data_IF_026023980136
#
_entry.id   IF_026023980136
#
_cell.length_a   1.000
_cell.length_b   1.000
_cell.length_c   1.000
_cell.angle_alpha   90.00
_cell.angle_beta   90.00
_cell.angle_gamma   90.00
#
_symmetry.space_group_name_H-M   'P 1'
#
loop_
_entity.id
_entity.type
_entity.pdbx_description
1 polymer ?
#
# COMPACT_ATOMS: atom_id res chain seq x y z
N UNK A 1 0.30 31.59 -1.48
CA UNK A 1 -0.69 30.92 -1.00
C UNK A 1 -0.65 29.34 -1.95
N UNK A 2 0.18 29.68 -2.71
CA UNK A 2 -0.18 28.32 -3.31
C UNK A 2 1.06 27.22 -2.97
N UNK A 3 2.17 27.91 -3.00
CA UNK A 3 3.30 27.18 -2.67
C UNK A 3 3.07 26.73 -1.02
N UNK A 4 2.31 27.12 -0.28
CA UNK A 4 2.76 27.15 1.15
C UNK A 4 0.88 25.46 1.12
N UNK A 5 0.49 25.62 -0.19
CA UNK A 5 -0.76 24.55 -0.07
C UNK A 5 0.21 22.96 -0.60
N UNK A 6 1.12 23.51 -1.88
CA UNK A 6 2.24 22.23 -1.92
C UNK A 6 2.92 21.65 -0.99
N UNK A 7 3.42 22.95 -0.07
CA UNK A 7 4.40 22.35 0.92
C UNK A 7 3.23 21.57 1.54
N UNK A 8 2.31 21.81 1.89
CA UNK A 8 1.55 20.70 3.11
C UNK A 8 1.44 19.73 2.49
N UNK A 9 0.92 19.79 1.57
CA UNK A 9 0.80 18.70 0.28
C UNK A 9 1.53 17.79 0.96
N UNK A 10 2.36 18.20 0.23
CA UNK A 10 4.11 17.42 0.17
C UNK A 10 4.45 16.56 1.38
N UNK A 11 4.53 17.26 2.50
CA UNK A 11 4.24 17.01 3.91
C UNK A 11 3.48 15.72 4.39
N UNK A 12 2.21 15.64 3.94
CA UNK A 12 1.16 14.93 4.34
C UNK A 12 1.42 13.43 3.95
N UNK A 13 1.53 13.62 1.92
CA UNK A 13 1.79 12.64 1.22
C UNK A 13 2.91 12.06 1.75
N UNK A 14 4.15 12.66 2.00
CA UNK A 14 5.49 11.95 2.33
C UNK A 14 5.39 11.38 3.71
N UNK A 15 4.91 11.88 4.73
CA UNK A 15 4.05 10.12 5.77
C UNK A 15 3.24 9.64 6.12
N UNK A 16 2.55 9.84 4.57
CA UNK A 16 1.49 8.63 4.45
C UNK A 16 1.98 7.91 3.52
N UNK A 17 3.02 8.01 3.33
CA UNK A 17 4.02 7.09 2.20
C UNK A 17 4.97 6.30 3.16
N UNK A 18 4.95 6.73 3.98
CA UNK A 18 6.34 6.30 4.99
C UNK A 18 5.44 5.36 6.24
N UNK A 19 3.93 5.62 6.50
CA UNK A 19 3.23 4.69 6.79
C UNK A 19 2.74 3.50 5.89
N UNK A 20 2.96 3.52 5.19
CA UNK A 20 2.56 2.48 4.14
C UNK A 20 3.65 1.40 4.12
N UNK A 21 4.55 1.81 4.05
CA UNK A 21 5.86 0.95 3.87
C UNK A 21 5.81 0.51 5.07
N UNK A 22 5.98 1.08 5.97
CA UNK A 22 5.70 0.68 7.63
C UNK A 22 4.80 -0.49 7.87
N UNK A 23 3.85 -0.50 7.26
CA UNK A 23 2.52 -0.86 7.22
C UNK A 23 2.79 -2.38 6.27
N UNK A 24 3.32 -2.04 4.99
CA UNK A 24 3.54 -2.76 4.41
C UNK A 24 4.68 -4.12 5.04
N UNK A 25 5.56 -3.72 5.91
CA UNK A 25 6.82 -4.51 6.43
C UNK A 25 5.71 -5.37 7.12
N UNK A 26 5.11 -5.32 7.85
CA UNK A 26 4.34 -6.17 8.98
C UNK A 26 3.48 -6.61 8.77
N UNK A 27 2.78 -6.45 7.47
CA UNK A 27 1.57 -6.78 7.32
C UNK A 27 1.73 -8.52 6.74
N UNK A 28 0.81 -9.29 7.55
CA UNK A 28 0.69 -10.57 7.54
C UNK A 28 -0.92 -11.19 7.61
N UNK A 29 -1.01 -12.31 6.45
CA UNK A 29 -2.21 -12.65 5.77
C UNK A 29 -2.44 -13.82 7.23
N UNK A 30 -2.61 -14.34 8.12
CA UNK A 30 -3.04 -15.92 8.21
C UNK A 30 -3.66 -16.66 7.30
N UNK A 31 -3.34 -18.03 7.32
CA UNK A 31 -3.82 -19.43 6.47
C UNK A 31 -5.49 -19.41 6.85
N UNK A 32 -5.73 -18.66 7.93
CA UNK A 32 -7.60 -19.19 8.00
C UNK A 32 -8.03 -17.77 7.37
N UNK A 33 -7.64 -16.66 7.37
CA UNK A 33 -7.71 -15.26 6.89
C UNK A 33 -7.71 -15.47 5.11
N UNK A 34 -6.96 -15.90 4.63
CA UNK A 34 -6.64 -16.42 3.56
C UNK A 34 -8.09 -17.43 2.63
N UNK A 35 -7.95 -18.52 3.63
CA UNK A 35 -8.89 -19.51 3.19
C UNK A 35 -10.56 -18.31 3.04
N UNK A 36 -10.59 -18.07 3.86
CA UNK A 36 -12.20 -16.94 4.08
C UNK A 36 -11.98 -16.18 2.71
N UNK A 37 -10.94 -15.47 2.79
CA UNK A 37 -10.94 -14.12 1.41
C UNK A 37 -11.12 -15.09 0.36
N UNK A 38 -10.50 -15.93 -0.03
CA UNK A 38 -10.67 -16.88 -1.32
C UNK A 38 -11.87 -17.48 -1.25
N UNK A 39 -12.66 -18.03 -0.58
CA UNK A 39 -14.05 -18.43 -0.68
C UNK A 39 -14.82 -17.34 -0.61
N UNK A 40 -14.69 -16.32 0.10
CA UNK A 40 -15.74 -15.00 -0.40
C UNK A 40 -15.36 -14.47 -1.63
N UNK A 41 -14.37 -14.60 -2.32
CA UNK A 41 -13.87 -14.40 -4.08
C UNK A 41 -15.14 -15.27 -5.34
N UNK A 42 -14.76 -16.57 -4.78
CA UNK A 42 -15.07 -17.51 -5.37
C UNK A 42 -16.89 -17.81 -5.13
N UNK A 43 -17.60 -17.40 -4.06
CA UNK A 43 -19.10 -17.19 -3.75
C UNK A 43 -19.30 -16.15 -4.74
N UNK A 44 -18.52 -15.25 -5.34
CA UNK A 44 -19.14 -13.75 -5.66
C UNK A 44 -18.68 -14.10 -7.18
N UNK A 45 -17.64 -15.28 -7.75
CA UNK A 45 -17.21 -15.34 -8.86
C UNK A 45 -17.86 -16.53 -9.38
N UNK A 46 -19.02 -17.44 -8.58
CA UNK A 46 -19.55 -18.50 -8.91
C UNK A 46 -18.41 -19.66 -9.31
N UNK A 47 -16.76 -19.46 -8.93
CA UNK A 47 -15.64 -20.28 -9.24
C UNK A 47 -15.72 -21.57 -8.17
N UNK A 48 -15.11 -22.38 -8.18
CA UNK A 48 -14.60 -23.48 -6.91
C UNK A 48 -13.23 -22.63 -6.04
N UNK A 49 -13.80 -22.58 -4.37
CA UNK A 49 -12.64 -21.77 -3.83
C UNK A 49 -11.47 -22.92 -4.03
N UNK A 50 -10.17 -22.01 -4.07
CA UNK A 50 -8.50 -22.73 -4.31
C UNK A 50 -8.22 -22.35 -2.94
N UNK A 51 -8.36 -23.67 -1.84
CA UNK A 51 -7.60 -23.68 -0.83
C UNK A 51 -6.50 -24.28 -0.51
N UNK A 52 -5.69 -24.21 -1.30
CA UNK A 52 -4.14 -24.33 -1.64
C UNK A 52 -3.33 -23.60 -1.60
N UNK A 53 -2.10 -23.59 -0.78
CA UNK A 53 -1.59 -22.10 -0.35
C UNK A 53 -0.09 -22.45 0.65
N UNK A 54 0.85 -21.86 0.31
CA UNK A 54 2.24 -22.02 1.39
C UNK A 54 2.08 -20.78 2.50
N UNK A 55 2.14 -21.73 3.53
CA UNK A 55 2.67 -20.95 4.99
C UNK A 55 3.95 -21.18 5.14
N UNK A 56 4.26 -19.98 5.36
CA UNK A 56 5.93 -19.15 5.63
C UNK A 56 5.57 -18.78 7.12
N UNK A 57 6.36 -18.94 8.59
CA UNK A 57 6.51 -18.24 9.11
C UNK A 57 5.06 -17.68 10.06
N UNK A 58 3.84 -18.65 9.69
CA UNK A 58 2.78 -18.11 10.16
C UNK A 58 1.52 -17.13 9.02
N UNK A 59 2.21 -17.61 8.25
CA UNK A 59 1.68 -16.25 6.86
C UNK A 59 1.33 -16.90 5.63
N UNK A 60 -0.04 -16.52 5.30
CA UNK A 60 0.14 -17.54 3.65
C UNK A 60 0.98 -16.27 3.03
N UNK A 61 1.91 -17.00 2.24
CA UNK A 61 2.88 -16.29 1.52
C UNK A 61 1.56 -15.57 0.23
N UNK A 62 1.12 -15.80 -0.13
CA UNK A 62 0.88 -15.54 -1.79
C UNK A 62 -0.31 -14.20 -1.08
N UNK A 63 -1.01 -14.33 0.03
CA UNK A 63 -2.33 -12.84 0.26
C UNK A 63 -1.48 -12.32 0.91
N UNK A 64 -0.09 -12.48 1.51
CA UNK A 64 0.57 -11.37 2.65
C UNK A 64 1.53 -10.74 1.89
N UNK A 65 1.98 -11.26 0.08
CA UNK A 65 2.33 -10.77 -0.58
C UNK A 65 1.61 -9.69 -1.20
N UNK A 66 0.67 -9.78 -1.64
CA UNK A 66 -0.75 -9.45 -2.31
C UNK A 66 -0.84 -8.07 -1.47
N UNK A 67 -0.68 -7.85 -0.63
CA UNK A 67 -1.32 -7.13 0.72
C UNK A 67 0.01 -6.34 0.91
N UNK A 68 1.46 -6.48 1.11
CA UNK A 68 2.37 -6.36 0.91
C UNK A 68 2.80 -5.00 -0.31
N UNK A 69 2.35 -5.79 -1.72
CA UNK A 69 2.64 -4.91 -2.98
C UNK A 69 1.80 -3.93 -2.81
N UNK A 70 -0.05 -3.86 -2.66
CA UNK A 70 -0.44 -3.05 -2.32
C UNK A 70 -0.20 -1.91 -1.92
N UNK A 71 -0.03 -1.91 -0.32
CA UNK A 71 0.38 -1.10 0.55
C UNK A 71 2.11 -0.74 -0.38
N UNK A 72 3.15 -1.39 -0.81
CA UNK A 72 4.11 -0.50 -1.19
C UNK A 72 4.07 -0.27 -2.43
N UNK A 73 3.19 -0.53 -3.33
CA UNK A 73 2.34 0.81 -4.57
C UNK A 73 1.91 1.74 -4.41
N UNK A 74 1.03 2.15 -3.17
CA UNK A 74 0.36 3.14 -2.41
C UNK A 74 1.13 3.63 -2.03
N UNK A 75 2.45 3.38 -0.76
CA UNK A 75 3.63 4.38 -0.66
C UNK A 75 4.22 5.11 -1.95
N UNK A 76 4.52 4.08 -2.71
CA UNK A 76 5.09 4.52 -4.01
C UNK A 76 4.61 6.04 -5.10
N UNK A 77 3.48 5.81 -4.86
CA UNK A 77 2.35 6.69 -5.27
C UNK A 77 2.47 8.02 -4.43
N UNK A 78 2.39 7.97 -3.13
CA UNK A 78 2.44 9.31 -1.97
C UNK A 78 3.67 9.63 -2.13
N UNK A 79 4.77 9.01 -2.17
CA UNK A 79 6.18 9.53 -2.12
C UNK A 79 6.46 10.47 -3.69
N UNK A 80 5.54 10.02 -4.42
CA UNK A 80 5.90 10.40 -5.97
C UNK A 80 5.33 12.18 -5.90
N UNK A 81 4.00 11.82 -4.76
CA UNK A 81 2.93 13.54 -5.30
C UNK A 81 3.93 14.15 -3.92
N UNK A 82 4.52 13.70 -3.03
CA UNK A 82 5.46 14.24 -2.44
C UNK A 82 6.63 14.98 -2.88
N UNK A 83 7.05 14.18 -4.10
CA UNK A 83 8.31 14.33 -4.23
C UNK A 83 8.09 15.96 -5.56
N UNK A 84 6.65 15.31 -5.98
CA UNK A 84 5.84 16.96 -7.23
C UNK A 84 6.36 17.63 -6.58
N UNK A 85 4.97 17.57 -5.65
CA UNK A 85 4.87 18.95 -4.96
C UNK A 85 6.13 20.04 -3.71
N UNK A 86 6.67 18.79 -3.55
CA UNK A 86 8.27 19.61 -3.15
C UNK A 86 8.85 20.61 -3.95
N UNK A 87 9.38 20.01 -5.40
CA UNK A 87 9.73 20.00 -6.31
C UNK A 87 9.04 21.23 -7.16
N UNK A 88 7.95 21.40 -7.57
CA UNK A 88 7.03 22.56 -7.97
C UNK A 88 7.02 23.84 -6.97
N UNK A 89 7.38 23.58 -5.38
CA UNK A 89 7.35 24.55 -4.17
C UNK A 89 8.89 25.22 -4.91
N UNK A 90 9.79 24.32 -4.38
CA UNK A 90 11.45 24.92 -4.92
C UNK A 90 11.41 25.86 -6.31
N UNK A 91 10.99 25.35 -7.33
CA UNK A 91 10.69 26.11 -8.61
C UNK A 91 10.23 27.34 -8.07
N UNK A 92 8.83 27.54 -7.39
CA UNK A 92 8.19 28.74 -7.55
C UNK A 92 8.92 29.14 -6.16
N UNK A 93 9.59 29.08 -5.49
CA UNK A 93 10.30 29.86 -4.18
C UNK A 93 11.34 30.22 -5.10
N UNK A 94 11.68 30.20 -6.43
CA UNK A 94 13.04 30.42 -7.36
C UNK A 94 14.25 30.23 -6.33
N UNK A 95 14.14 28.38 -5.80
CA UNK A 95 15.38 27.93 -5.67
C UNK A 95 15.88 26.92 -6.08
#
# INVERSE_FOLDING_TARGET
MLATILTWLSVIAGFMSAGAWLYASNVKVTREAAMEKRRKRAEKTGEKPNLGGIELFGAELKETMEAQVRWNSAGAVLAAIAVASQTITQILRGV
#
